data_IF_553535436670
#
_entry.id   IF_553535436670
#
_cell.length_a   1.000
_cell.length_b   1.000
_cell.length_c   1.000
_cell.angle_alpha   90.00
_cell.angle_beta   90.00
_cell.angle_gamma   90.00
#
_symmetry.space_group_name_H-M   'P 1'
#
loop_
_entity.id
_entity.type
_entity.pdbx_description
1 polymer ?
#
# COMPACT_ATOMS: atom_id res chain seq x y z
N UNK A 1 5.99 -27.78 2.55
CA UNK A 1 6.74 -26.61 2.45
C UNK A 1 5.94 -25.40 2.20
N UNK A 2 6.85 -24.29 3.01
CA UNK A 2 6.35 -22.99 2.66
C UNK A 2 6.88 -22.86 1.25
N UNK A 3 5.90 -22.34 0.25
CA UNK A 3 6.35 -21.82 -1.20
C UNK A 3 7.23 -20.77 -1.20
N UNK A 4 8.27 -20.60 -1.93
CA UNK A 4 8.99 -19.32 -2.12
C UNK A 4 8.44 -18.33 -2.12
N UNK A 5 6.97 -18.37 -2.54
CA UNK A 5 6.66 -16.51 -2.12
C UNK A 5 5.85 -16.63 -0.87
N UNK A 6 5.73 -17.48 -0.31
CA UNK A 6 5.23 -17.17 1.32
C UNK A 6 6.85 -16.97 2.51
N UNK A 7 7.69 -17.51 1.81
CA UNK A 7 9.06 -17.22 2.42
C UNK A 7 9.45 -15.92 2.29
N UNK A 8 9.45 -15.22 0.81
CA UNK A 8 9.61 -14.07 0.47
C UNK A 8 8.33 -12.92 0.74
N UNK A 9 7.17 -12.99 1.60
CA UNK A 9 6.57 -12.41 1.92
C UNK A 9 6.89 -12.62 3.40
N UNK A 10 7.20 -13.81 4.41
CA UNK A 10 7.97 -13.21 5.04
C UNK A 10 9.15 -12.61 5.51
N UNK A 11 9.79 -12.54 4.39
CA UNK A 11 11.18 -11.77 4.47
C UNK A 11 11.22 -10.22 3.93
N UNK A 12 10.07 -10.25 3.70
CA UNK A 12 9.88 -8.72 2.78
C UNK A 12 10.50 -8.87 1.92
N UNK A 13 10.59 -9.77 1.18
CA UNK A 13 11.97 -9.39 -0.27
C UNK A 13 10.82 -8.79 -1.11
N UNK A 14 10.91 -7.18 -1.38
CA UNK A 14 10.34 -6.41 -2.18
C UNK A 14 10.34 -6.82 -3.85
N UNK A 15 11.66 -7.37 -3.98
CA UNK A 15 12.70 -7.39 -5.42
C UNK A 15 11.75 -8.99 -5.90
N UNK A 16 11.59 -9.78 -4.89
CA UNK A 16 10.74 -11.44 -5.49
C UNK A 16 9.49 -10.86 -5.64
N UNK A 17 8.78 -9.96 -4.85
CA UNK A 17 7.12 -9.36 -4.86
C UNK A 17 7.11 -8.91 -6.67
N UNK A 18 8.17 -8.02 -6.65
CA UNK A 18 7.70 -7.51 -7.91
C UNK A 18 7.99 -8.35 -9.35
N UNK A 19 8.87 -9.54 -9.09
CA UNK A 19 9.01 -10.81 -9.98
C UNK A 19 7.96 -11.78 -10.05
N UNK A 20 7.46 -11.69 -9.14
CA UNK A 20 5.82 -12.03 -8.52
C UNK A 20 5.20 -11.43 -9.68
N UNK A 21 4.72 -10.21 -8.93
CA UNK A 21 3.62 -9.30 -9.65
C UNK A 21 3.68 -9.52 -11.18
N UNK A 22 4.94 -9.65 -12.31
CA UNK A 22 4.77 -10.05 -13.65
C UNK A 22 4.67 -11.54 -13.72
N UNK A 23 4.61 -12.15 -13.44
CA UNK A 23 4.45 -13.58 -13.23
C UNK A 23 3.12 -14.02 -13.82
N UNK A 24 3.43 -14.86 -14.55
CA UNK A 24 1.85 -15.56 -15.19
C UNK A 24 1.10 -16.16 -14.14
N UNK A 25 1.76 -16.86 -13.46
CA UNK A 25 1.27 -18.21 -12.01
C UNK A 25 0.74 -17.23 -11.20
N UNK A 26 0.74 -16.14 -11.49
CA UNK A 26 0.92 -14.98 -9.52
C UNK A 26 -0.66 -15.25 -9.03
N UNK A 27 -1.26 -15.46 -9.67
CA UNK A 27 -3.38 -15.89 -9.12
C UNK A 27 -3.42 -17.31 -8.57
N UNK A 28 -2.61 -18.15 -9.39
CA UNK A 28 -2.69 -19.61 -8.34
C UNK A 28 -1.58 -19.68 -7.69
N UNK A 29 -0.75 -19.36 -7.35
CA UNK A 29 0.23 -18.92 -6.30
C UNK A 29 -0.36 -17.99 -4.97
N UNK A 30 -0.88 -17.16 -5.31
CA UNK A 30 -1.51 -16.51 -3.86
C UNK A 30 -2.94 -17.62 -3.64
N UNK A 31 -3.44 -18.26 -4.15
CA UNK A 31 -4.66 -19.09 -3.75
C UNK A 31 -4.22 -20.09 -2.82
N UNK A 32 -2.63 -20.53 -3.21
CA UNK A 32 -1.94 -21.42 -2.46
C UNK A 32 -1.74 -20.11 -0.83
N UNK A 33 -1.83 -19.16 -0.79
CA UNK A 33 -1.35 -18.72 0.49
C UNK A 33 -2.52 -18.62 1.54
N UNK A 34 -2.45 -19.13 3.01
CA UNK A 34 -2.86 -18.50 4.14
C UNK A 34 -3.04 -17.50 4.32
N UNK A 35 -3.84 -17.77 5.02
CA UNK A 35 -4.73 -15.55 5.19
C UNK A 35 -3.63 -14.98 5.80
N UNK A 36 -2.72 -15.36 6.82
CA UNK A 36 -2.15 -14.23 7.24
C UNK A 36 -0.41 -14.26 5.97
N UNK A 37 -0.30 -14.93 5.45
CA UNK A 37 0.35 -14.10 4.45
C UNK A 37 -0.14 -13.53 3.51
N UNK A 38 -1.54 -13.89 2.92
CA UNK A 38 -2.09 -12.38 2.08
C UNK A 38 -2.28 -11.37 2.39
N UNK A 39 -2.48 -11.26 3.85
CA UNK A 39 -2.37 -9.79 4.47
C UNK A 39 -1.64 -9.23 4.87
N UNK A 40 -0.56 -10.00 4.40
CA UNK A 40 1.22 -9.33 4.89
C UNK A 40 1.24 -9.04 3.35
N UNK A 41 1.02 -10.23 1.90
CA UNK A 41 0.96 -9.69 1.26
C UNK A 41 0.79 -8.47 0.49
N UNK A 42 -1.08 -8.56 0.90
CA UNK A 42 -1.53 -6.98 0.49
C UNK A 42 -0.66 -5.78 0.96
N UNK A 43 -0.17 -5.76 2.39
CA UNK A 43 0.70 -4.63 2.86
C UNK A 43 2.42 -4.35 2.12
N UNK A 44 2.44 -5.42 1.85
CA UNK A 44 3.59 -5.17 0.54
C UNK A 44 3.53 -4.38 -0.81
N UNK A 45 1.80 -4.93 -1.45
CA UNK A 45 2.02 -4.32 -2.52
C UNK A 45 1.42 -2.82 -2.69
N UNK A 46 1.36 -2.52 -1.18
CA UNK A 46 1.16 -1.56 -1.41
C UNK A 46 2.35 -0.20 -1.67
N UNK A 47 3.59 -1.03 -1.18
CA UNK A 47 4.57 -0.04 -1.76
C UNK A 47 4.82 0.26 -3.45
N UNK A 48 4.31 -0.72 -4.06
CA UNK A 48 4.37 -0.77 -6.02
C UNK A 48 3.34 0.56 -6.31
N UNK A 49 2.43 1.48 -5.36
CA UNK A 49 1.84 1.76 -5.64
C UNK A 49 2.15 2.95 -6.77
N UNK A 50 3.56 3.60 -5.79
CA UNK A 50 4.33 4.98 -6.09
C UNK A 50 5.92 4.40 -7.40
N UNK A 51 5.65 3.42 -7.92
CA UNK A 51 6.54 2.64 -8.51
C UNK A 51 5.97 2.22 -10.11
N UNK A 52 6.96 1.91 -10.28
CA UNK A 52 6.40 0.90 -11.89
C UNK A 52 6.04 -0.39 -11.24
N UNK A 53 4.81 -0.87 -11.75
CA UNK A 53 3.73 -1.79 -11.34
C UNK A 53 2.48 -1.62 -10.91
N UNK A 54 2.16 0.09 -10.54
CA UNK A 54 0.84 0.17 -10.05
C UNK A 54 -0.42 -0.65 -10.35
N UNK A 55 -0.04 -0.66 -11.47
CA UNK A 55 -1.13 -1.48 -12.25
C UNK A 55 -1.75 -2.59 -11.89
N UNK A 56 -0.74 -3.51 -11.67
CA UNK A 56 -0.16 -4.66 -11.51
C UNK A 56 -0.67 -5.65 -9.60
N UNK A 57 0.14 -4.05 -9.19
CA UNK A 57 -0.34 -4.04 -7.79
C UNK A 57 -1.74 -3.68 -7.50
N UNK A 58 -2.58 -3.02 -8.11
CA UNK A 58 -3.66 -2.49 -7.53
C UNK A 58 -4.65 -4.00 -8.51
N UNK A 59 -4.31 -4.68 -9.18
CA UNK A 59 -4.91 -5.79 -9.56
C UNK A 59 -4.83 -6.78 -8.79
N UNK A 60 -3.66 -6.89 -8.37
CA UNK A 60 -3.67 -7.80 -7.40
C UNK A 60 -4.03 -7.88 -5.80
N UNK A 61 -3.97 -6.29 -5.42
CA UNK A 61 -4.51 -6.29 -4.33
C UNK A 61 -6.26 -6.03 -4.56
N UNK A 62 -6.84 -5.86 -5.50
CA UNK A 62 -8.22 -6.56 -6.06
C UNK A 62 -8.18 -7.62 -5.29
N UNK A 63 -7.82 -8.82 -6.29
CA UNK A 63 -7.99 -10.01 -6.26
C UNK A 63 -8.13 -11.04 -5.04
N UNK A 64 -7.05 -10.26 -4.17
CA UNK A 64 -6.68 -10.71 -2.52
C UNK A 64 -7.85 -10.30 -1.60
N UNK A 65 -8.69 -8.72 -2.00
CA UNK A 65 -9.28 -8.41 -1.11
C UNK A 65 -10.97 -9.11 -1.72
N UNK A 66 -11.36 -9.39 -2.63
CA UNK A 66 -12.33 -10.41 -3.07
C UNK A 66 -12.06 -11.85 -2.45
N UNK A 67 -11.32 -12.35 -2.55
CA UNK A 67 -10.65 -13.29 -2.07
C UNK A 67 -10.56 -14.04 -0.79
N UNK A 68 -10.21 -12.61 0.38
CA UNK A 68 -10.21 -12.59 1.47
C UNK A 68 -11.21 -12.03 2.26
N UNK A 69 -11.75 -11.03 1.77
CA UNK A 69 -13.28 -10.45 2.41
C UNK A 69 -12.88 -9.48 3.25
N UNK A 70 -11.15 -9.13 3.66
CA UNK A 70 -10.99 -8.21 5.07
C UNK A 70 -10.42 -7.00 4.35
N UNK A 71 -11.37 -6.11 4.05
CA UNK A 71 -10.96 -4.89 3.56
C UNK A 71 -10.66 -3.65 4.26
N UNK A 72 -10.57 -4.07 5.27
CA UNK A 72 -10.45 -3.12 6.88
C UNK A 72 -9.12 -2.76 6.77
N UNK A 73 -8.40 -4.26 7.02
CA UNK A 73 -6.65 -3.98 7.10
C UNK A 73 -5.80 -3.53 6.06
N UNK A 74 -6.67 -3.27 4.94
CA UNK A 74 -5.97 -2.26 3.37
C UNK A 74 -6.77 -1.07 3.45
N UNK A 75 -7.82 -0.72 4.04
CA UNK A 75 -8.25 0.86 4.04
C UNK A 75 -7.55 1.12 4.97
N UNK A 76 -6.88 0.78 6.52
CA UNK A 76 -6.17 1.66 7.19
C UNK A 76 -5.17 1.76 6.21
N UNK A 77 -4.35 0.40 5.51
CA UNK A 77 -3.10 0.87 5.77
C UNK A 77 -3.11 2.49 4.24
N UNK A 78 -4.38 2.05 3.43
CA UNK A 78 -4.36 3.15 2.22
C UNK A 78 -4.56 4.61 3.17
N UNK A 79 -5.33 4.89 4.05
CA UNK A 79 -5.77 5.98 5.07
C UNK A 79 -4.46 6.02 5.29
N UNK A 80 -3.40 5.28 6.05
CA UNK A 80 -2.30 5.94 6.28
C UNK A 80 -1.61 6.30 5.46
N UNK A 81 -1.09 5.72 4.28
CA UNK A 81 -0.52 6.44 3.11
C UNK A 81 -1.31 7.62 2.44
N UNK A 82 -1.97 7.52 2.49
CA UNK A 82 -3.04 8.60 1.55
C UNK A 82 -2.65 9.88 2.50
N UNK A 83 -2.61 9.83 3.96
CA UNK A 83 -2.40 10.87 5.15
C UNK A 83 -1.01 11.00 5.03
N UNK A 84 -0.41 12.04 3.93
CA UNK A 84 0.97 12.21 4.16
C UNK A 84 1.03 13.58 5.09
N UNK A 85 1.02 13.22 6.41
CA UNK A 85 0.83 13.80 7.66
C UNK A 85 2.09 15.11 7.34
N UNK A 86 3.16 14.95 6.46
CA UNK A 86 4.05 16.07 6.33
C UNK A 86 3.14 16.99 5.26
N UNK A 87 2.50 16.57 4.76
CA UNK A 87 1.80 17.61 3.53
C UNK A 87 0.53 18.39 4.59
N UNK A 88 -0.28 17.51 5.21
CA UNK A 88 -1.14 17.94 6.12
C UNK A 88 -0.59 19.14 7.49
N UNK A 89 0.78 18.89 7.97
CA UNK A 89 1.64 19.77 8.32
C UNK A 89 1.40 21.02 7.95
N UNK A 90 2.38 21.02 6.63
CA UNK A 90 2.16 21.87 5.81
C UNK A 90 1.27 22.81 5.13
N UNK A 91 0.09 22.51 4.63
CA UNK A 91 -1.08 22.83 4.49
C UNK A 91 -1.74 23.43 5.50
N UNK A 92 -1.59 22.97 6.91
CA UNK A 92 -1.92 24.09 8.57
C UNK A 92 -1.19 25.32 8.60
N UNK A 93 -0.05 25.30 8.16
CA UNK A 93 1.36 25.99 7.78
C UNK A 93 0.53 26.94 6.78
N UNK A 94 0.38 27.05 6.14
CA UNK A 94 -0.14 28.01 4.85
C UNK A 94 -1.25 28.28 5.40
N UNK A 95 -2.06 27.71 5.75
CA UNK A 95 -3.82 28.50 6.40
C UNK A 95 -3.63 28.97 7.53
N UNK A 96 -2.09 29.06 8.48
CA UNK A 96 -1.98 29.78 9.68
C UNK A 96 -1.08 31.16 9.33
N UNK A 97 -0.32 31.32 8.34
CA UNK A 97 0.12 31.86 7.31
C UNK A 97 -0.99 32.78 6.55
N UNK A 98 -1.88 32.58 6.06
CA UNK A 98 -2.68 33.11 5.68
C UNK A 98 -4.02 33.91 6.27
N UNK A 99 -4.09 33.13 7.83
CA UNK A 99 -4.70 34.24 8.44
C UNK A 99 -3.85 35.27 9.24
N UNK A 100 -2.80 34.97 9.93
CA UNK A 100 -1.96 36.23 10.33
C UNK A 100 -1.89 37.23 9.27
N UNK A 101 -2.04 36.81 7.78
CA UNK A 101 -2.03 37.95 6.75
C UNK A 101 -3.47 38.51 6.71
N UNK A 102 -4.61 38.02 6.91
CA UNK A 102 -5.44 38.41 6.66
C UNK A 102 -6.03 39.05 8.11
N UNK A 103 -5.16 38.95 9.05
CA UNK A 103 -5.38 39.57 10.58
C UNK A 103 -5.01 41.15 10.54
N UNK A 104 -4.05 41.22 9.29
CA UNK A 104 -2.92 42.92 8.98
C UNK A 104 -1.76 42.63 10.14
N UNK A 105 -1.44 41.05 9.73
CA UNK A 105 0.14 41.16 10.05
C UNK A 105 1.26 41.56 9.40
N UNK A 106 0.70 43.08 8.89
CA UNK A 106 1.96 43.67 7.75
C UNK A 106 1.67 44.98 8.22
N UNK A 107 2.45 45.62 9.16
CA UNK A 107 2.93 46.94 9.32
C UNK A 107 3.52 47.23 7.85
#
# INVERSE_FOLDING_TARGET
HASILATSIANEDLSYIQEFLVSDTRMEDVKALSLDNKERLVTLLVEFLDAPLRVEAIEMIYALLRDVGHVEALSKKLVERSADFAKLIYLKGKIDYLLYQSRGGAT
#
